data_IF_832173264308
#
_entry.id   IF_832173264308
#
_cell.length_a   1.000
_cell.length_b   1.000
_cell.length_c   1.000
_cell.angle_alpha   90.00
_cell.angle_beta   90.00
_cell.angle_gamma   90.00
#
_symmetry.space_group_name_H-M   'P 1'
#
loop_
_entity.id
_entity.type
_entity.pdbx_description
1 polymer ?
#
# COMPACT_ATOMS: atom_id res chain seq x y z
N UNK A 1 -11.94 18.91 -8.38
CA UNK A 1 -12.31 17.54 -8.76
C UNK A 1 -12.42 16.56 -7.70
N UNK A 2 -13.01 15.93 -8.05
CA UNK A 2 -13.35 14.35 -7.85
C UNK A 2 -12.68 13.45 -8.46
N UNK A 3 -12.24 12.36 -7.75
CA UNK A 3 -11.67 11.14 -8.37
C UNK A 3 -12.21 9.84 -8.18
N UNK A 4 -12.47 8.59 -8.36
CA UNK A 4 -12.82 7.68 -7.95
C UNK A 4 -11.61 7.06 -8.06
N UNK A 5 -11.84 6.16 -6.52
CA UNK A 5 -10.13 5.52 -6.45
C UNK A 5 -10.72 4.10 -6.13
N UNK A 6 -9.58 2.97 -5.90
CA UNK A 6 -10.06 1.21 -5.57
C UNK A 6 -9.31 1.52 -4.66
N UNK A 7 -9.29 1.07 -3.41
CA UNK A 7 -8.15 0.87 -2.51
C UNK A 7 -8.08 -0.65 -2.16
N UNK A 8 -7.03 -1.32 -2.29
CA UNK A 8 -6.62 -2.78 -1.94
C UNK A 8 -5.45 -3.51 -1.03
N UNK A 9 -6.53 -3.75 0.06
CA UNK A 9 -4.81 -4.88 1.17
C UNK A 9 -5.26 -5.69 1.99
N UNK A 10 -4.78 -6.90 2.24
CA UNK A 10 -4.93 -7.45 3.10
C UNK A 10 -3.72 -7.29 3.97
N UNK A 11 -4.13 -6.44 5.38
CA UNK A 11 -3.31 -6.46 6.35
C UNK A 11 -3.17 -7.01 7.38
N UNK A 12 -1.94 -8.53 7.94
CA UNK A 12 -1.98 -8.61 8.92
C UNK A 12 -1.98 -8.20 10.52
N UNK A 13 -2.68 -8.21 11.20
CA UNK A 13 -2.31 -7.06 12.11
C UNK A 13 -2.02 -8.36 13.40
N UNK A 14 -1.30 -7.13 14.18
CA UNK A 14 -0.90 -7.98 15.38
C UNK A 14 -1.67 -8.97 16.84
N UNK A 15 -1.87 -10.00 17.05
CA UNK A 15 -2.35 -10.67 18.06
C UNK A 15 -2.79 -9.74 19.31
N UNK A 16 -4.07 -9.56 20.43
CA UNK A 16 -4.21 -8.53 20.73
C UNK A 16 -5.28 -6.85 20.25
N UNK A 17 -4.57 -6.70 19.54
CA UNK A 17 -5.03 -5.80 18.56
C UNK A 17 -6.20 -5.47 18.58
N UNK A 18 -7.31 -4.68 19.36
CA UNK A 18 -8.95 -4.59 19.53
C UNK A 18 -9.01 -3.77 17.67
N UNK A 19 -10.79 -3.88 17.48
CA UNK A 19 -11.13 -3.09 16.55
C UNK A 19 -11.37 -1.30 17.07
N UNK A 20 -11.52 -1.38 17.52
CA UNK A 20 -11.05 -0.20 18.60
C UNK A 20 -10.21 0.83 17.95
N UNK A 21 -8.69 -0.04 18.58
CA UNK A 21 -7.42 0.69 18.27
C UNK A 21 -7.21 1.34 16.39
N UNK A 22 -7.88 -0.32 15.74
CA UNK A 22 -7.70 0.18 14.30
C UNK A 22 -8.53 1.55 14.24
N UNK A 23 -10.01 1.77 14.27
CA UNK A 23 -10.85 2.38 14.55
C UNK A 23 -10.13 3.71 14.47
N UNK A 24 -9.47 3.57 16.05
CA UNK A 24 -8.78 5.28 16.35
C UNK A 24 -7.77 5.83 15.69
N UNK A 25 -6.89 4.50 14.88
CA UNK A 25 -5.59 5.01 13.84
C UNK A 25 -5.92 5.04 12.57
N UNK A 26 -7.48 4.44 12.16
CA UNK A 26 -7.56 5.22 11.05
C UNK A 26 -9.02 6.34 10.96
N UNK A 27 -8.85 7.40 12.33
CA UNK A 27 -9.35 8.46 12.56
C UNK A 27 -9.44 9.46 11.82
N UNK A 28 -7.94 9.40 10.83
CA UNK A 28 -7.73 10.52 10.13
C UNK A 28 -8.65 10.38 8.86
N UNK A 29 -8.43 8.83 7.88
CA UNK A 29 -9.28 8.88 6.67
C UNK A 29 -11.00 8.66 7.24
N UNK A 30 -11.29 7.52 8.42
CA UNK A 30 -12.47 8.32 8.45
C UNK A 30 -13.16 9.35 9.17
N UNK A 31 -12.61 10.63 9.73
CA UNK A 31 -12.64 11.79 9.50
C UNK A 31 -13.10 12.36 7.73
N UNK A 32 -12.24 12.05 7.05
CA UNK A 32 -12.16 12.54 5.78
C UNK A 32 -13.59 11.62 5.06
N UNK A 33 -13.92 10.85 5.61
CA UNK A 33 -15.15 9.93 4.95
C UNK A 33 -16.10 10.14 5.32
N UNK A 34 -16.50 11.04 6.82
CA UNK A 34 -17.67 11.41 7.41
C UNK A 34 -18.37 10.08 7.77
N UNK A 35 -17.29 9.08 8.38
CA UNK A 35 -17.74 7.31 8.81
C UNK A 35 -17.41 7.58 10.66
N UNK A 36 -18.37 6.74 11.04
CA UNK A 36 -18.09 6.66 12.63
C UNK A 36 -17.07 5.51 12.69
N UNK A 37 -17.06 4.77 11.96
CA UNK A 37 -16.50 3.04 12.07
C UNK A 37 -16.14 2.81 10.93
N UNK A 38 -15.02 1.64 11.25
CA UNK A 38 -14.56 0.95 10.14
C UNK A 38 -15.79 0.31 9.18
N UNK A 39 -16.80 -0.13 9.52
CA UNK A 39 -18.19 -0.84 9.27
C UNK A 39 -19.01 0.29 7.92
N UNK A 40 -18.58 1.52 8.69
CA UNK A 40 -19.81 2.69 8.17
C UNK A 40 -19.08 2.82 6.64
N UNK A 41 -17.57 2.89 6.31
CA UNK A 41 -16.74 2.90 4.80
C UNK A 41 -17.75 1.98 4.11
N UNK A 42 -18.81 2.05 3.39
CA UNK A 42 -19.52 1.37 2.49
C UNK A 42 -18.55 1.84 1.01
N UNK A 43 -18.26 0.94 0.41
CA UNK A 43 -17.94 0.47 -1.03
C UNK A 43 -19.19 1.38 -1.68
N UNK A 44 -19.00 2.00 -3.34
CA UNK A 44 -19.61 2.05 -3.85
C UNK A 44 -19.82 1.34 -4.69
N UNK A 45 -18.76 -0.03 -4.81
CA UNK A 45 -19.32 -1.25 -5.43
C UNK A 45 -19.67 -2.77 -4.34
N UNK A 46 -21.01 -2.94 -4.95
CA UNK A 46 -21.79 -3.95 -3.77
C UNK A 46 -20.90 -5.26 -3.17
N UNK A 47 -20.19 -5.89 -4.36
CA UNK A 47 -19.55 -6.89 -3.70
C UNK A 47 -18.38 -6.43 -2.93
N UNK A 48 -18.16 -5.31 -2.69
CA UNK A 48 -16.59 -4.84 -2.21
C UNK A 48 -17.01 -5.04 -0.85
N UNK A 49 -15.98 -5.88 0.50
CA UNK A 49 -16.74 -5.51 1.36
C UNK A 49 -15.98 -4.15 2.17
N UNK A 50 -15.84 -3.28 1.64
CA UNK A 50 -15.05 -2.26 2.44
C UNK A 50 -14.07 -2.26 3.32
N UNK A 51 -14.40 -2.07 4.59
CA UNK A 51 -12.94 -1.79 5.57
C UNK A 51 -13.58 -2.83 6.39
N UNK A 52 -13.24 -4.22 6.69
CA UNK A 52 -13.14 -5.30 7.42
C UNK A 52 -12.14 -5.72 8.30
N UNK A 53 -11.87 -5.67 9.69
CA UNK A 53 -11.62 -6.50 10.54
C UNK A 53 -12.02 -7.94 10.73
N UNK A 54 -11.14 -8.94 10.77
CA UNK A 54 -11.41 -10.02 11.21
C UNK A 54 -10.65 -10.17 12.45
N UNK A 55 -11.07 -10.42 13.48
CA UNK A 55 -10.54 -10.91 14.48
C UNK A 55 -10.15 -12.44 14.87
N UNK A 56 -10.88 -13.72 14.04
CA UNK A 56 -10.49 -14.72 14.14
C UNK A 56 -9.17 -14.63 13.48
N UNK A 57 -8.99 -14.03 12.09
CA UNK A 57 -7.59 -14.28 11.50
C UNK A 57 -6.66 -13.42 11.37
N UNK A 58 -7.56 -12.78 12.51
CA UNK A 58 -6.30 -11.30 12.88
C UNK A 58 -5.98 -10.30 11.72
N UNK A 59 -7.07 -9.83 10.40
CA UNK A 59 -6.21 -9.72 9.07
C UNK A 59 -7.24 -8.33 9.17
N UNK A 60 -6.73 -7.35 8.65
CA UNK A 60 -7.47 -6.00 8.15
C UNK A 60 -7.56 -6.39 7.01
N UNK A 61 -9.35 -6.45 6.16
CA UNK A 61 -9.43 -6.72 4.79
C UNK A 61 -10.16 -5.43 4.21
N UNK A 62 -9.41 -4.48 3.45
CA UNK A 62 -9.67 -3.68 2.70
C UNK A 62 -9.77 -3.69 1.24
N UNK A 63 -11.17 -3.52 0.50
CA UNK A 63 -11.00 -3.66 -0.90
C UNK A 63 -12.64 -2.64 -1.08
N UNK A 64 -12.11 -1.25 -1.39
CA UNK A 64 -13.04 -0.02 -1.33
C UNK A 64 -12.61 0.63 -1.98
N UNK A 65 -14.22 1.18 -3.30
CA UNK A 65 -14.25 1.68 -3.87
C UNK A 65 -14.66 3.07 -3.78
N UNK A 66 -14.22 4.14 -4.31
CA UNK A 66 -15.20 5.41 -3.26
C UNK A 66 -14.66 6.86 -4.34
N UNK A 67 -15.19 8.04 -4.38
CA UNK A 67 -15.50 9.41 -4.73
C UNK A 67 -14.49 10.04 -3.78
N UNK A 68 -13.32 10.62 -3.97
CA UNK A 68 -12.50 11.20 -3.61
C UNK A 68 -11.90 12.56 -4.39
N UNK A 69 -11.61 13.29 -2.83
CA UNK A 69 -10.84 15.11 -3.41
C UNK A 69 -9.62 14.54 -2.89
N UNK A 70 -8.99 15.79 -3.08
CA UNK A 70 -7.62 16.79 -2.66
C UNK A 70 -7.21 16.34 -1.41
N UNK A 71 -7.87 16.28 -0.60
CA UNK A 71 -7.14 15.93 1.17
C UNK A 71 -7.41 14.75 0.92
N UNK A 72 -7.55 13.26 0.58
CA UNK A 72 -7.39 11.71 0.37
C UNK A 72 -6.80 11.14 1.21
N UNK A 73 -5.18 11.70 -0.02
CA UNK A 73 -4.13 10.76 0.04
C UNK A 73 -3.45 11.33 1.01
N UNK A 74 -3.73 12.76 1.60
CA UNK A 74 -2.75 13.10 3.14
C UNK A 74 -3.88 11.94 4.19
N UNK A 75 -5.25 11.47 4.15
CA UNK A 75 -5.61 11.57 5.13
C UNK A 75 -5.30 9.44 5.02
N UNK A 76 -5.65 9.17 3.82
CA UNK A 76 -4.40 7.72 3.57
C UNK A 76 -3.11 7.92 4.48
N UNK A 77 -2.45 8.09 3.68
CA UNK A 77 -1.13 8.20 4.42
C UNK A 77 -1.15 8.44 5.93
N UNK A 78 -1.80 9.26 6.77
CA UNK A 78 -1.88 9.52 8.32
C UNK A 78 -2.32 8.67 8.81
N UNK A 79 -3.73 8.00 7.96
CA UNK A 79 -4.07 6.89 8.87
C UNK A 79 -3.32 5.67 8.65
N UNK A 80 -2.29 5.07 7.27
CA UNK A 80 -1.54 4.07 7.03
C UNK A 80 0.14 4.26 7.99
N UNK A 81 0.10 5.69 8.52
CA UNK A 81 1.15 5.99 9.63
C UNK A 81 0.51 5.10 11.30
N UNK A 82 -0.25 5.71 10.93
CA UNK A 82 -0.65 5.51 13.15
C UNK A 82 -1.22 3.66 13.25
N UNK A 83 -1.65 3.13 11.71
CA UNK A 83 -1.74 1.61 12.09
C UNK A 83 -0.75 1.10 11.67
N UNK A 84 0.67 1.62 11.20
CA UNK A 84 1.64 0.80 11.12
C UNK A 84 2.12 0.02 12.22
N UNK A 85 1.95 0.28 13.47
CA UNK A 85 2.45 -0.45 14.35
C UNK A 85 1.87 -1.39 14.63
N UNK A 86 0.78 -1.61 14.34
CA UNK A 86 0.07 -2.28 14.79
C UNK A 86 -0.54 -4.05 13.64
N UNK A 87 0.45 -3.70 12.84
CA UNK A 87 0.69 -4.32 11.47
C UNK A 87 1.87 -5.77 12.26
N UNK A 88 1.36 -7.03 11.72
CA UNK A 88 2.12 -7.80 12.19
C UNK A 88 3.39 -7.90 11.53
N UNK A 89 3.48 -7.58 9.97
CA UNK A 89 4.33 -7.64 8.85
C UNK A 89 4.36 -6.28 7.93
N UNK A 90 5.32 -5.91 7.40
CA UNK A 90 4.81 -4.95 5.95
C UNK A 90 4.35 -5.28 5.07
N UNK A 91 3.11 -5.00 4.68
CA UNK A 91 2.44 -5.06 3.19
C UNK A 91 2.25 -4.15 2.36
N UNK A 92 1.84 -4.45 0.96
CA UNK A 92 1.48 -3.70 -0.05
C UNK A 92 -0.16 -2.95 -0.15
N UNK A 93 -0.24 -2.41 -0.26
CA UNK A 93 -1.72 -1.65 -0.93
C UNK A 93 -1.64 -0.97 -2.20
N UNK A 94 -2.79 -1.36 -3.22
CA UNK A 94 -2.79 -1.12 -4.30
C UNK A 94 -3.70 0.11 -4.09
N UNK A 95 -3.68 0.97 -4.60
CA UNK A 95 -4.52 2.34 -4.78
C UNK A 95 -4.70 2.59 -6.65
N UNK A 96 -5.98 2.55 -7.02
CA UNK A 96 -6.19 2.59 -8.11
C UNK A 96 -7.18 3.98 -8.80
N UNK A 97 -6.38 4.91 -9.25
CA UNK A 97 -7.47 6.56 -9.50
C UNK A 97 -7.93 6.10 -10.98
N UNK A 98 -9.22 6.16 -10.48
CA UNK A 98 -9.84 6.15 -12.23
C UNK A 98 -9.66 7.53 -12.95
N UNK A 99 -9.50 8.37 -13.82
CA UNK A 99 -9.90 9.84 -14.40
C UNK A 99 -10.65 9.36 -15.46
N UNK A 100 -11.33 10.65 -15.51
CA UNK A 100 -12.75 10.85 -16.03
C UNK A 100 -12.48 10.77 -17.85
N UNK A 101 -11.27 10.65 -18.29
CA UNK A 101 -10.71 10.40 -20.00
C UNK A 101 -10.64 8.57 -19.95
N UNK A 102 -11.32 7.90 -18.99
CA UNK A 102 -11.09 5.96 -19.05
C UNK A 102 -9.41 5.63 -18.95
N UNK A 103 -8.24 6.46 -18.53
CA UNK A 103 -7.37 6.29 -17.73
C UNK A 103 -7.39 5.83 -16.06
N UNK A 104 -6.65 5.05 -15.86
CA UNK A 104 -6.51 4.46 -14.55
C UNK A 104 -4.76 4.51 -14.25
N UNK A 105 -4.69 5.37 -13.01
CA UNK A 105 -3.02 5.44 -12.71
C UNK A 105 -3.70 4.30 -11.37
N UNK A 106 -2.78 3.31 -11.45
CA UNK A 106 -2.25 2.34 -10.41
C UNK A 106 -0.93 2.91 -9.51
N UNK A 107 -0.92 2.90 -8.05
CA UNK A 107 -0.10 3.32 -7.39
C UNK A 107 0.23 2.28 -6.04
N UNK A 108 1.21 1.93 -5.83
CA UNK A 108 1.56 1.04 -4.40
C UNK A 108 1.96 1.54 -3.44
N UNK A 109 1.24 1.49 -2.26
CA UNK A 109 2.10 2.11 -0.97
C UNK A 109 2.05 0.80 0.08
N UNK A 110 2.52 1.33 1.03
CA UNK A 110 3.26 0.23 1.98
C UNK A 110 3.03 0.37 2.98
N UNK A 111 2.19 -0.13 4.25
CA UNK A 111 2.01 -0.13 5.40
C UNK A 111 2.63 -1.24 6.40
N UNK A 112 3.34 -1.02 7.76
CA UNK A 112 4.09 -2.35 8.30
C UNK A 112 4.49 -1.51 9.62
N UNK A 113 4.90 -1.86 10.88
CA UNK A 113 5.38 -1.87 12.17
C UNK A 113 6.74 -0.88 11.90
N UNK A 114 7.43 -0.75 11.07
CA UNK A 114 8.52 0.17 11.02
C UNK A 114 8.83 0.47 9.45
N UNK A 115 9.83 1.84 9.45
CA UNK A 115 10.38 2.37 8.06
C UNK A 115 11.00 1.21 7.60
N UNK A 116 11.77 0.33 8.60
CA UNK A 116 12.65 -1.05 7.96
C UNK A 116 11.51 -2.25 7.79
N UNK A 117 10.67 -2.16 8.20
CA UNK A 117 10.03 -3.73 7.57
C UNK A 117 9.40 -3.06 6.71
N UNK A 118 8.93 -1.07 6.16
CA UNK A 118 7.98 -1.21 4.33
C UNK A 118 9.37 -1.11 3.66
N UNK A 119 10.58 -0.76 3.81
CA UNK A 119 11.82 -0.80 3.03
C UNK A 119 12.01 -2.12 2.58
N UNK A 120 12.29 -3.05 3.28
CA UNK A 120 12.33 -4.70 3.13
C UNK A 120 11.22 -5.29 2.45
N UNK A 121 10.09 -4.79 2.51
CA UNK A 121 8.70 -5.00 1.51
C UNK A 121 8.86 -4.41 0.60
N UNK A 122 9.41 -3.40 0.13
CA UNK A 122 9.20 -2.79 -1.39
C UNK A 122 10.38 -3.77 -1.80
N UNK A 123 11.66 -3.70 -1.52
CA UNK A 123 13.05 -4.80 -1.96
C UNK A 123 12.28 -5.97 -2.11
N UNK A 124 11.54 -6.49 -1.10
CA UNK A 124 11.17 -7.93 -1.53
C UNK A 124 10.29 -7.88 -2.90
N UNK A 125 9.18 -6.75 -3.27
CA UNK A 125 7.82 -6.64 -4.13
C UNK A 125 9.03 -6.99 -5.58
N UNK A 126 9.84 -5.03 -5.53
CA UNK A 126 10.45 -5.18 -6.47
C UNK A 126 11.14 -6.28 -7.30
N UNK A 127 11.93 -7.25 -5.78
CA UNK A 127 12.76 -8.32 -6.70
C UNK A 127 11.83 -9.26 -7.69
N UNK A 128 10.80 -10.03 -6.89
CA UNK A 128 9.60 -10.45 -7.31
C UNK A 128 9.29 -10.01 -8.58
N UNK A 129 8.70 -8.83 -8.51
CA UNK A 129 8.76 -8.44 -9.71
C UNK A 129 9.39 -7.80 -11.14
N UNK A 130 10.29 -7.64 -10.88
CA UNK A 130 12.15 -7.91 -12.07
C UNK A 130 11.98 -9.09 -11.92
N UNK A 131 11.89 -10.35 -11.10
CA UNK A 131 12.46 -11.79 -11.58
C UNK A 131 11.02 -12.34 -12.27
N UNK A 132 9.74 -11.90 -12.13
CA UNK A 132 9.11 -12.35 -12.62
C UNK A 132 8.97 -11.95 -14.01
N UNK A 133 9.02 -10.70 -14.57
CA UNK A 133 9.24 -9.92 -15.91
C UNK A 133 10.61 -11.00 -16.61
N UNK A 134 11.92 -11.09 -16.03
CA UNK A 134 12.95 -11.37 -16.49
C UNK A 134 12.49 -13.01 -16.82
N UNK A 135 12.17 -13.47 -16.46
CA UNK A 135 12.11 -14.92 -16.47
C UNK A 135 10.89 -15.25 -17.84
N UNK A 136 11.00 -14.77 -18.50
CA UNK A 136 10.22 -14.35 -19.53
C UNK A 136 11.20 -15.03 -20.61
N UNK A 137 12.73 -14.39 -20.74
CA UNK A 137 13.18 -14.54 -21.60
C UNK A 137 14.72 -14.81 -20.98
N UNK A 138 15.23 -15.20 -19.72
CA UNK A 138 16.22 -15.25 -18.97
C UNK A 138 16.08 -16.30 -18.56
N UNK A 139 17.33 -16.92 -18.32
CA UNK A 139 17.38 -18.03 -17.47
C UNK A 139 17.81 -17.63 -16.09
N UNK A 140 17.48 -18.99 -14.90
CA UNK A 140 18.13 -18.63 -13.59
C UNK A 140 18.79 -17.80 -12.95
N UNK A 141 19.93 -17.88 -13.63
CA UNK A 141 21.57 -17.32 -13.46
C UNK A 141 21.62 -16.13 -13.82
N UNK A 142 20.85 -15.73 -14.90
CA UNK A 142 20.81 -14.29 -14.76
C UNK A 142 19.88 -13.21 -14.60
N UNK A 143 18.56 -13.81 -14.21
CA UNK A 143 17.88 -13.31 -13.42
C UNK A 143 18.04 -13.18 -12.08
N UNK A 144 18.83 -13.99 -11.41
CA UNK A 144 19.93 -13.73 -10.15
C UNK A 144 20.96 -12.99 -10.40
N UNK A 145 21.83 -12.62 -10.89
CA UNK A 145 22.86 -11.63 -11.57
C UNK A 145 21.87 -10.03 -11.44
N UNK A 146 20.94 -10.04 -12.17
CA UNK A 146 19.81 -8.55 -12.07
C UNK A 146 19.33 -8.36 -10.91
N UNK A 147 19.00 -9.29 -9.88
CA UNK A 147 18.01 -9.56 -8.51
C UNK A 147 19.15 -9.02 -7.46
N UNK A 148 20.44 -9.24 -7.96
CA UNK A 148 21.38 -9.06 -7.09
C UNK A 148 21.78 -7.56 -6.91
N UNK A 149 21.80 -7.02 -7.80
CA UNK A 149 21.92 -5.80 -8.57
C UNK A 149 20.57 -5.12 -8.01
N UNK A 150 19.48 -5.20 -8.17
CA UNK A 150 18.30 -4.37 -7.22
C UNK A 150 18.80 -4.65 -6.10
N UNK A 151 19.16 -5.70 -5.35
CA UNK A 151 18.87 -5.60 -4.15
C UNK A 151 20.13 -4.68 -3.46
N UNK A 152 21.11 -4.62 -4.33
CA UNK A 152 22.30 -3.72 -3.78
C UNK A 152 22.04 -1.92 -3.71
N UNK A 153 21.07 -1.76 -4.80
CA UNK A 153 20.35 -0.80 -4.96
C UNK A 153 19.42 -0.28 -3.89
N UNK A 154 18.71 -1.01 -2.93
CA UNK A 154 18.00 -0.83 -2.03
C UNK A 154 19.20 -0.88 -1.21
N UNK A 155 20.25 -1.66 -1.04
CA UNK A 155 21.08 -1.08 -0.19
C UNK A 155 21.75 -0.29 0.18
N UNK A 156 21.85 0.77 -0.52
CA UNK A 156 22.59 1.94 -1.38
C UNK A 156 21.61 3.10 -0.60
N UNK A 157 20.70 2.93 -1.18
CA UNK A 157 19.31 3.87 -1.15
C UNK A 157 18.99 3.73 0.64
N UNK A 158 18.92 2.68 1.46
CA UNK A 158 18.55 3.01 2.87
C UNK A 158 19.76 3.66 3.61
N UNK A 159 21.19 3.16 3.18
CA UNK A 159 22.04 3.98 3.89
C UNK A 159 22.20 5.20 3.89
N UNK A 160 21.87 5.46 2.09
CA UNK A 160 21.91 7.13 1.82
C UNK A 160 20.73 8.43 2.54
N UNK A 161 19.57 7.23 2.60
CA UNK A 161 18.10 7.58 3.52
C UNK A 161 19.21 7.99 5.04
N UNK A 162 19.42 6.88 5.47
CA UNK A 162 19.91 6.74 6.89
C UNK A 162 20.74 7.94 7.08
N UNK A 163 21.51 8.37 6.52
CA UNK A 163 22.94 9.51 6.49
C UNK A 163 22.14 11.10 6.06
N UNK A 164 21.21 11.30 5.62
CA UNK A 164 20.39 12.39 5.56
C UNK A 164 19.32 12.54 6.38
N UNK A 165 19.33 12.49 7.67
CA UNK A 165 18.64 12.63 9.02
C UNK A 165 18.51 14.06 9.26
N UNK A 166 17.66 14.96 8.89
CA UNK A 166 16.63 16.09 8.96
C UNK A 166 15.79 16.72 8.06
N UNK A 167 15.04 15.68 7.13
CA UNK A 167 14.02 16.33 6.41
C UNK A 167 13.24 14.82 6.70
N UNK A 168 11.70 15.81 7.00
CA UNK A 168 10.71 14.49 7.31
C UNK A 168 10.52 13.90 5.80
N UNK A 169 10.83 12.94 5.26
CA UNK A 169 10.15 12.15 4.22
C UNK A 169 8.97 12.11 4.37
N UNK A 170 8.45 12.52 3.17
CA UNK A 170 6.86 12.33 2.74
C UNK A 170 6.66 10.65 2.13
N UNK A 171 6.16 10.16 2.66
CA UNK A 171 5.85 8.35 2.72
C UNK A 171 5.43 7.92 0.95
N UNK A 172 4.97 8.87 -0.12
CA UNK A 172 5.23 8.95 -1.57
C UNK A 172 6.61 8.84 -1.88
N UNK A 173 6.98 7.88 -2.37
CA UNK A 173 7.67 7.23 -3.52
C UNK A 173 6.29 7.16 -4.75
N UNK A 174 6.30 7.97 -5.69
CA UNK A 174 5.19 7.86 -6.80
C UNK A 174 6.09 6.47 -7.40
N UNK A 175 5.09 5.83 -7.06
CA UNK A 175 5.32 4.35 -8.40
C UNK A 175 4.36 4.26 -9.09
N UNK A 176 4.15 4.46 -10.46
CA UNK A 176 3.70 4.11 -11.42
C UNK A 176 3.73 2.90 -12.12
N UNK A 177 2.81 1.80 -11.84
CA UNK A 177 3.33 0.65 -12.83
C UNK A 177 3.02 1.02 -14.27
N UNK A 178 3.64 0.79 -15.64
CA UNK A 178 3.14 0.78 -16.59
C UNK A 178 2.17 0.27 -16.89
N UNK A 179 1.29 0.62 -17.36
CA UNK A 179 -0.40 0.19 -17.93
C UNK A 179 0.03 -0.94 -18.84
N UNK A 180 -0.74 -1.97 -18.44
CA UNK A 180 -1.02 -3.10 -19.33
C UNK A 180 -2.11 -3.07 -20.43
N UNK A 181 -1.70 -2.30 -21.12
CA UNK A 181 -2.53 -2.33 -22.48
C UNK A 181 -2.00 -3.36 -23.75
N UNK A 182 -2.97 -4.20 -23.79
CA UNK A 182 -2.90 -5.69 -24.31
C UNK A 182 -2.20 -7.10 -23.75
N UNK A 183 -3.07 -7.82 -23.19
CA UNK A 183 -3.25 -9.34 -23.31
C UNK A 183 -4.64 -9.43 -23.69
N UNK A 184 -4.87 -9.64 -25.22
CA UNK A 184 -5.91 -10.74 -25.37
C UNK A 184 -4.99 -12.08 -26.00
#
# INVERSE_FOLDING_TARGET
>A
MRHEVHLHADIPILEGVSRRQLEQAFGPLLEYLDADGLADVKSLEQDEPGFRYDDKELILYICWTGEVGRSFHGALEAALENVGPYCYEAVEIDLTVYHENGEQESKLLFVGPTPQAIHEAQRRCMIEDVAAILARQFEKDKITEVTALVNDLFDRDWKDKASQQKKPERAFENYTRPSRKNLH
#
